data_IF_570807261639
#
_entry.id   IF_570807261639
#
_cell.length_a   1.000
_cell.length_b   1.000
_cell.length_c   1.000
_cell.angle_alpha   90.00
_cell.angle_beta   90.00
_cell.angle_gamma   90.00
#
_symmetry.space_group_name_H-M   'P 1'
#
loop_
_entity.id
_entity.type
_entity.pdbx_description
1 polymer ?
#
# COMPACT_ATOMS: atom_id res chain seq x y z
N UNK A 1 -13.17 0.74 -39.32
CA UNK A 1 -11.36 1.22 -38.53
C UNK A 1 -11.50 0.35 -37.70
N UNK A 2 -10.20 -0.57 -37.17
CA UNK A 2 -10.08 -1.23 -35.77
C UNK A 2 -9.22 -0.17 -35.07
N UNK A 3 -9.20 0.16 -33.96
CA UNK A 3 -8.74 0.59 -32.95
C UNK A 3 -7.32 0.13 -32.62
N UNK A 4 -6.16 0.36 -32.69
CA UNK A 4 -4.85 -0.30 -32.51
C UNK A 4 -5.09 -0.61 -30.86
N UNK A 5 -4.44 -1.95 -30.82
CA UNK A 5 -4.57 -2.11 -29.50
C UNK A 5 -3.57 -0.82 -28.71
N UNK A 6 -3.31 -0.76 -28.08
CA UNK A 6 -2.03 -0.45 -27.11
C UNK A 6 -1.65 -1.91 -26.35
N UNK A 7 -0.51 -2.13 -27.14
CA UNK A 7 0.32 -3.13 -26.64
C UNK A 7 1.01 -2.39 -25.14
N UNK A 8 0.90 -2.22 -23.99
CA UNK A 8 2.05 -1.87 -22.83
C UNK A 8 2.60 -2.84 -22.79
N UNK A 9 4.04 -2.44 -22.75
CA UNK A 9 5.09 -3.39 -22.75
C UNK A 9 5.30 -3.77 -21.45
N UNK A 10 5.06 -5.30 -21.53
CA UNK A 10 4.96 -6.34 -20.26
C UNK A 10 6.51 -5.92 -19.47
N UNK A 11 6.34 -4.90 -18.35
CA UNK A 11 7.47 -4.85 -17.42
C UNK A 11 8.37 -6.13 -16.97
N UNK A 12 9.84 -6.26 -17.97
CA UNK A 12 10.33 -7.80 -17.80
C UNK A 12 11.18 -7.16 -16.62
N UNK A 13 10.69 -7.65 -15.43
CA UNK A 13 11.52 -7.81 -14.12
C UNK A 13 12.74 -8.61 -14.62
N UNK A 14 13.97 -8.30 -14.89
CA UNK A 14 14.99 -9.40 -14.97
C UNK A 14 16.30 -8.86 -14.55
N UNK A 15 16.23 -8.72 -12.90
CA UNK A 15 17.45 -9.52 -12.53
C UNK A 15 17.09 -10.08 -10.91
N UNK A 16 17.21 -11.13 -10.59
CA UNK A 16 17.28 -11.41 -9.31
C UNK A 16 17.30 -10.56 -8.29
N UNK A 17 16.52 -9.57 -8.00
CA UNK A 17 17.14 -8.12 -6.66
C UNK A 17 17.29 -8.81 -5.10
N UNK A 18 18.84 -7.98 -5.26
CA UNK A 18 19.40 -9.03 -3.69
C UNK A 18 18.48 -8.14 -2.37
N UNK A 19 17.45 -9.11 -1.65
CA UNK A 19 16.93 -8.29 -0.39
C UNK A 19 18.16 -7.66 0.37
N UNK A 20 18.05 -6.26 0.46
CA UNK A 20 19.04 -5.65 1.74
C UNK A 20 18.66 -5.21 2.70
N UNK A 21 18.84 -5.52 4.47
CA UNK A 21 18.51 -5.33 5.20
C UNK A 21 19.49 -4.05 5.50
N UNK A 22 18.74 -3.17 6.70
CA UNK A 22 19.37 -1.71 6.82
C UNK A 22 18.96 -1.06 8.23
N UNK A 23 19.51 -0.93 9.11
CA UNK A 23 18.95 0.13 10.28
C UNK A 23 18.22 1.21 9.99
N UNK A 24 16.46 1.49 10.19
CA UNK A 24 15.71 2.51 10.43
C UNK A 24 15.90 3.15 11.51
N UNK A 25 15.53 3.29 12.07
CA UNK A 25 15.74 3.94 13.60
C UNK A 25 15.36 2.90 15.19
N UNK A 26 15.81 2.96 16.33
CA UNK A 26 15.45 2.23 17.51
C UNK A 26 15.82 0.88 16.66
N UNK A 27 14.64 -0.14 17.22
CA UNK A 27 14.31 -1.42 16.86
C UNK A 27 13.87 -2.12 15.56
N UNK A 28 13.85 -1.18 14.66
CA UNK A 28 13.47 -1.13 13.24
C UNK A 28 14.40 -1.25 12.23
N UNK A 29 14.70 -2.08 11.31
CA UNK A 29 15.31 -2.24 10.16
C UNK A 29 14.06 -2.32 8.91
N UNK A 30 14.75 -1.75 8.10
CA UNK A 30 14.46 -1.68 6.56
C UNK A 30 14.57 -2.62 5.68
N UNK A 31 14.19 -3.62 4.72
CA UNK A 31 14.48 -4.08 4.23
C UNK A 31 13.92 -3.60 3.23
N UNK A 32 14.79 -3.71 1.36
CA UNK A 32 14.39 -2.98 0.27
C UNK A 32 15.10 -3.77 -0.81
N UNK A 33 15.07 -3.74 -2.00
CA UNK A 33 15.21 -4.39 -3.14
C UNK A 33 14.38 -6.07 -3.39
N UNK A 34 13.18 -5.70 -3.13
CA UNK A 34 11.95 -6.77 -3.27
C UNK A 34 11.39 -6.22 -4.03
N UNK A 35 9.54 -6.66 -4.17
CA UNK A 35 8.66 -6.13 -4.62
C UNK A 35 8.29 -4.90 -4.03
N UNK A 36 8.26 -4.76 -2.83
CA UNK A 36 8.10 -4.16 -1.59
C UNK A 36 9.28 -4.25 -0.60
N UNK A 37 9.03 -2.48 0.21
CA UNK A 37 9.80 -2.40 1.19
C UNK A 37 9.05 -3.45 2.55
N UNK A 38 10.18 -4.01 3.29
CA UNK A 38 9.26 -4.70 4.51
C UNK A 38 9.85 -3.66 5.61
N UNK A 39 9.42 -3.68 6.95
CA UNK A 39 10.01 -3.09 7.93
C UNK A 39 10.04 -3.97 9.10
N UNK A 40 11.06 -4.31 9.54
CA UNK A 40 11.16 -5.80 10.36
C UNK A 40 11.11 -4.71 11.90
N UNK A 41 10.85 -5.31 13.27
CA UNK A 41 10.84 -4.68 14.45
C UNK A 41 11.48 -6.08 15.11
N UNK A 42 12.68 -5.64 16.20
CA UNK A 42 13.23 -7.01 16.55
C UNK A 42 13.73 -6.01 18.05
N UNK A 43 13.03 -7.23 18.94
CA UNK A 43 12.91 -6.97 20.65
C UNK A 43 12.48 -8.11 21.03
N UNK A 44 13.76 -8.32 22.33
CA UNK A 44 13.91 -9.57 23.16
C UNK A 44 14.32 -10.89 21.99
N UNK A 45 13.52 -11.65 22.18
CA UNK A 45 14.10 -12.73 21.16
C UNK A 45 12.88 -12.92 20.23
N UNK A 46 12.16 -12.09 19.29
CA UNK A 46 11.25 -11.94 18.80
C UNK A 46 11.18 -10.89 17.61
N UNK A 47 10.90 -11.06 16.43
CA UNK A 47 10.49 -10.44 15.58
C UNK A 47 9.07 -10.15 15.16
N UNK A 48 8.61 -8.90 14.48
CA UNK A 48 7.20 -8.60 13.76
C UNK A 48 7.73 -7.74 12.76
N UNK A 49 7.14 -8.15 11.53
CA UNK A 49 7.10 -7.70 10.55
C UNK A 49 5.53 -6.35 9.70
N UNK A 50 6.32 -5.88 9.11
CA UNK A 50 5.35 -4.82 8.57
C UNK A 50 5.68 -5.41 6.69
N UNK A 51 3.97 -6.08 6.44
CA UNK A 51 4.62 -7.02 5.02
C UNK A 51 5.57 -8.13 4.94
N UNK A 52 5.77 -8.34 4.09
CA UNK A 52 6.58 -9.61 3.57
C UNK A 52 7.01 -10.26 2.41
N UNK A 53 6.53 -8.69 1.19
CA UNK A 53 7.27 -9.16 -0.06
C UNK A 53 6.57 -9.96 -1.11
N UNK A 54 7.15 -10.46 -2.02
CA UNK A 54 6.82 -11.45 -3.22
C UNK A 54 7.41 -12.57 -2.63
N UNK A 55 6.09 -13.63 -3.09
CA UNK A 55 6.41 -15.13 -2.72
C UNK A 55 7.40 -15.80 -3.58
N UNK A 56 7.74 -15.14 -4.48
CA UNK A 56 9.19 -15.59 -5.42
C UNK A 56 10.40 -15.03 -4.43
N UNK A 57 10.17 -14.30 -3.16
CA UNK A 57 11.03 -13.87 -2.12
C UNK A 57 11.41 -14.35 -1.40
N UNK A 58 10.17 -14.83 -0.56
CA UNK A 58 10.07 -15.86 0.76
C UNK A 58 11.14 -16.35 0.83
N UNK A 59 11.49 -17.66 0.40
CA UNK A 59 12.87 -18.19 0.39
C UNK A 59 14.69 -17.47 1.00
N UNK A 60 14.50 -15.97 -0.11
CA UNK A 60 15.34 -15.34 0.17
C UNK A 60 15.23 -14.20 1.54
N UNK A 61 14.13 -13.87 2.09
CA UNK A 61 13.98 -12.92 3.31
C UNK A 61 13.82 -13.93 4.17
N UNK A 62 13.49 -15.94 4.33
CA UNK A 62 13.76 -16.37 5.29
C UNK A 62 15.33 -16.24 5.85
N UNK A 63 16.20 -16.53 4.74
CA UNK A 63 17.99 -16.58 5.04
C UNK A 63 18.03 -15.33 5.41
N UNK A 64 17.40 -14.13 5.24
CA UNK A 64 18.14 -13.00 5.28
C UNK A 64 17.87 -12.71 7.03
N UNK A 65 16.47 -13.12 7.28
CA UNK A 65 15.73 -12.94 8.59
C UNK A 65 16.60 -13.61 9.83
N UNK A 66 17.38 -15.19 9.27
CA UNK A 66 18.00 -16.32 10.03
C UNK A 66 19.77 -15.76 9.97
N UNK A 67 19.79 -14.34 9.47
CA UNK A 67 21.30 -14.71 9.24
C UNK A 67 21.55 -12.99 10.49
N UNK A 68 20.43 -12.17 10.03
CA UNK A 68 20.80 -11.01 10.57
C UNK A 68 20.24 -11.36 12.49
N UNK A 69 19.42 -12.27 12.87
CA UNK A 69 18.56 -12.55 13.89
C UNK A 69 18.31 -13.80 14.29
N UNK A 70 19.58 -14.29 14.35
CA UNK A 70 19.79 -16.02 14.36
C UNK A 70 18.69 -16.85 15.74
N UNK A 71 18.48 -16.03 16.69
CA UNK A 71 18.33 -16.37 17.99
C UNK A 71 16.26 -15.56 18.17
N UNK A 72 16.02 -14.98 17.16
CA UNK A 72 14.63 -14.74 17.17
C UNK A 72 13.29 -15.38 16.48
N UNK A 73 12.57 -15.80 17.28
CA UNK A 73 11.30 -16.17 16.21
C UNK A 73 10.64 -15.40 15.71
N UNK A 74 9.75 -15.70 14.69
CA UNK A 74 9.10 -14.80 14.09
C UNK A 74 7.86 -14.77 14.78
N UNK A 75 7.24 -13.67 15.53
CA UNK A 75 6.10 -13.14 16.40
C UNK A 75 5.14 -13.24 15.59
N UNK A 76 5.08 -12.34 14.43
CA UNK A 76 4.31 -12.15 13.94
C UNK A 76 4.41 -11.21 12.16
N UNK A 77 3.27 -11.21 10.88
CA UNK A 77 3.30 -10.21 10.01
C UNK A 77 2.42 -9.61 9.85
N UNK A 78 2.25 -8.17 9.81
CA UNK A 78 1.02 -7.08 9.64
C UNK A 78 0.86 -7.12 8.14
N UNK A 79 0.08 -7.27 7.59
CA UNK A 79 -0.05 -7.24 5.95
C UNK A 79 -0.79 -5.92 5.84
N UNK A 80 -0.33 -4.80 5.40
CA UNK A 80 -1.04 -3.93 5.32
C UNK A 80 -2.10 -3.73 3.98
N UNK A 81 -1.87 -4.45 3.08
CA UNK A 81 -3.13 -4.78 2.17
C UNK A 81 -3.01 -6.22 1.53
N UNK A 82 -3.96 -6.61 0.67
CA UNK A 82 -4.07 -8.07 -0.15
C UNK A 82 -2.63 -8.10 -1.43
N UNK A 83 -2.00 -7.14 -2.01
CA UNK A 83 -1.21 -7.10 -2.96
C UNK A 83 -0.10 -8.65 -2.71
N UNK A 84 0.02 -9.03 -4.15
CA UNK A 84 1.26 -9.89 -3.86
C UNK A 84 2.41 -9.69 -3.62
N UNK A 85 2.52 -8.31 -3.58
CA UNK A 85 4.16 -7.66 -3.33
C UNK A 85 4.22 -7.63 -1.52
N UNK A 86 2.74 -7.56 -1.06
CA UNK A 86 2.99 -7.39 0.88
C UNK A 86 2.87 -8.57 1.15
N UNK A 87 1.69 -9.73 0.77
CA UNK A 87 1.35 -10.57 1.50
C UNK A 87 1.84 -11.88 0.90
N UNK A 88 3.45 -12.14 0.12
CA UNK A 88 3.84 -13.13 -0.56
C UNK A 88 4.43 -14.07 0.52
N UNK A 89 4.68 -13.60 1.70
CA UNK A 89 5.52 -14.20 2.88
C UNK A 89 4.36 -15.19 3.59
N UNK A 90 3.15 -14.95 3.71
CA UNK A 90 2.43 -15.50 4.71
C UNK A 90 2.17 -16.85 4.77
N UNK A 91 2.56 -17.72 4.21
CA UNK A 91 2.37 -19.26 3.99
C UNK A 91 3.66 -19.47 4.77
N UNK A 92 5.14 -18.98 4.59
CA UNK A 92 6.32 -19.32 5.53
C UNK A 92 6.41 -18.47 6.74
N UNK A 93 5.56 -17.58 6.72
CA UNK A 93 5.48 -17.14 8.36
C UNK A 93 4.62 -18.19 8.89
N UNK A 94 3.22 -18.59 8.48
CA UNK A 94 2.58 -19.31 9.29
C UNK A 94 3.30 -20.67 9.59
N UNK A 95 4.13 -21.26 8.54
CA UNK A 95 4.95 -22.53 8.58
C UNK A 95 5.83 -22.50 9.93
N UNK A 96 6.53 -21.01 9.83
CA UNK A 96 7.32 -20.56 11.03
C UNK A 96 6.28 -20.61 12.50
N UNK A 97 5.33 -20.65 12.65
CA UNK A 97 3.97 -20.77 13.80
C UNK A 97 3.67 -19.23 14.28
N UNK A 98 4.03 -18.02 13.08
CA UNK A 98 3.66 -16.74 13.20
C UNK A 98 2.38 -16.81 13.07
N UNK A 99 1.81 -15.70 14.02
CA UNK A 99 0.44 -15.28 13.49
C UNK A 99 0.66 -13.76 12.60
N UNK A 100 -0.25 -14.08 11.43
CA UNK A 100 -0.36 -13.19 10.12
C UNK A 100 -1.90 -12.10 10.31
N UNK A 101 -1.93 -11.24 10.73
CA UNK A 101 -2.80 -10.09 11.09
C UNK A 101 -2.66 -9.06 9.83
N UNK A 102 -3.95 -8.67 9.43
CA UNK A 102 -4.44 -7.94 8.27
C UNK A 102 -5.89 -7.58 8.81
N UNK A 103 -6.60 -6.50 7.90
CA UNK A 103 -7.84 -6.56 8.04
C UNK A 103 -8.64 -7.45 7.27
N UNK A 104 -9.70 -7.65 7.44
CA UNK A 104 -10.71 -8.62 6.82
C UNK A 104 -10.91 -8.51 5.74
N UNK A 105 -11.02 -7.13 5.43
CA UNK A 105 -11.11 -7.33 3.91
C UNK A 105 -10.04 -7.84 3.12
N UNK A 106 -8.60 -8.00 3.57
CA UNK A 106 -7.33 -8.02 2.71
C UNK A 106 -7.28 -9.65 2.84
N UNK A 107 -8.04 -10.35 3.85
CA UNK A 107 -8.06 -11.97 4.15
C UNK A 107 -9.19 -12.16 2.90
N UNK A 108 -10.47 -11.74 2.68
CA UNK A 108 -11.08 -11.90 1.65
C UNK A 108 -10.86 -11.81 0.71
N UNK A 109 -10.48 -10.84 0.03
CA UNK A 109 -9.58 -10.82 -1.24
C UNK A 109 -8.67 -11.88 -1.32
N UNK A 110 -7.78 -11.88 -0.75
CA UNK A 110 -6.76 -13.27 -0.61
C UNK A 110 -7.56 -14.66 -0.89
N UNK A 111 -8.86 -14.82 -0.65
CA UNK A 111 -9.05 -15.81 -0.16
C UNK A 111 -10.49 -15.95 -1.51
N UNK A 112 -10.43 -14.95 -2.59
CA UNK A 112 -11.28 -15.23 -3.53
C UNK A 112 -10.87 -15.00 -5.22
N UNK A 113 -11.11 -14.72 -6.07
CA UNK A 113 -10.41 -15.00 -7.23
C UNK A 113 -10.34 -13.16 -7.61
N UNK A 114 -9.74 -12.91 -8.02
CA UNK A 114 -10.03 -11.15 -8.32
C UNK A 114 -9.46 -10.79 -9.90
N UNK A 115 -9.95 -10.32 -10.48
CA UNK A 115 -10.24 -10.10 -11.61
C UNK A 115 -9.81 -8.65 -11.66
N UNK A 116 -8.02 -7.97 -12.17
CA UNK A 116 -7.61 -6.83 -12.23
C UNK A 116 -7.48 -6.51 -13.30
N UNK A 117 -8.14 -5.87 -13.72
CA UNK A 117 -8.60 -5.37 -15.37
C UNK A 117 -7.67 -4.15 -15.31
N UNK A 118 -6.89 -3.42 -14.48
CA UNK A 118 -6.30 -2.33 -15.21
C UNK A 118 -4.83 -3.56 -15.08
N UNK A 119 -4.59 -4.23 -14.14
CA UNK A 119 -3.31 -4.96 -14.58
C UNK A 119 -3.28 -5.83 -15.95
N UNK A 120 -4.36 -6.60 -16.41
CA UNK A 120 -4.30 -7.34 -17.27
C UNK A 120 -4.54 -8.83 -16.58
N UNK A 121 -4.92 -8.54 -15.27
CA UNK A 121 -4.33 -10.06 -14.52
C UNK A 121 -5.90 -10.61 -13.45
N UNK A 122 -5.67 -12.20 -13.79
CA UNK A 122 -6.28 -12.91 -12.49
C UNK A 122 -5.86 -13.33 -11.89
N UNK A 123 -6.38 -13.00 -10.39
CA UNK A 123 -5.78 -13.54 -9.43
C UNK A 123 -6.17 -14.53 -8.90
N UNK A 124 -5.66 -16.19 -8.42
CA UNK A 124 -6.64 -17.22 -8.02
C UNK A 124 -6.46 -17.09 -6.09
N UNK A 125 -7.82 -17.83 -5.61
CA UNK A 125 -7.77 -17.96 -4.26
C UNK A 125 -6.61 -18.75 -3.87
N UNK A 126 -5.58 -17.83 -2.46
CA UNK A 126 -4.68 -18.02 -2.12
C UNK A 126 -4.60 -19.15 -1.55
N UNK A 127 -3.86 -20.26 -1.30
CA UNK A 127 -4.33 -21.68 -0.28
C UNK A 127 -4.28 -20.92 1.30
N UNK A 128 -4.95 -21.63 1.79
CA UNK A 128 -5.59 -21.44 3.56
C UNK A 128 -4.63 -21.37 4.15
N UNK A 129 -3.13 -21.78 3.75
CA UNK A 129 -1.45 -21.58 4.75
C UNK A 129 -1.16 -20.44 4.56
N UNK A 130 -1.60 -19.61 3.17
CA UNK A 130 -1.14 -18.11 3.23
C UNK A 130 -2.14 -17.15 3.65
N UNK A 131 -3.17 -17.07 3.92
CA UNK A 131 -4.28 -16.65 4.52
C UNK A 131 -4.05 -15.72 6.06
N UNK A 132 -4.43 -14.48 6.24
CA UNK A 132 -4.29 -14.16 7.85
C UNK A 132 -5.28 -14.99 8.34
N UNK A 133 -4.89 -15.37 9.76
CA UNK A 133 -5.45 -16.19 10.28
C UNK A 133 -5.76 -15.25 12.06
N UNK A 134 -5.13 -14.15 11.88
CA UNK A 134 -6.16 -13.03 12.98
C UNK A 134 -6.46 -11.46 12.03
N UNK A 135 -7.50 -11.46 12.03
CA UNK A 135 -8.30 -10.18 11.61
C UNK A 135 -8.99 -9.29 12.58
N UNK A 136 -8.97 -8.21 12.03
CA UNK A 136 -10.25 -7.36 12.80
C UNK A 136 -10.76 -6.49 11.70
N UNK A 137 -11.44 -5.82 12.23
CA UNK A 137 -13.12 -4.73 11.29
C UNK A 137 -12.39 -3.30 11.31
N UNK A 138 -12.69 -2.65 12.54
CA UNK A 138 -12.96 -1.53 13.23
C UNK A 138 -11.65 -0.75 13.86
N UNK A 139 -11.87 0.51 14.12
CA UNK A 139 -10.93 0.92 15.38
C UNK A 139 -9.29 0.90 15.37
N UNK A 140 -8.79 1.40 15.44
CA UNK A 140 -7.13 1.24 16.18
C UNK A 140 -7.19 0.23 16.47
N UNK A 141 -6.14 -0.67 16.42
CA UNK A 141 -5.87 -1.81 16.89
C UNK A 141 -4.45 -1.10 17.71
N UNK A 142 -4.07 -2.52 18.50
CA UNK A 142 -2.82 -1.71 19.68
C UNK A 142 -2.08 -3.39 19.74
N UNK A 143 -0.94 -3.85 19.43
CA UNK A 143 -0.23 -5.30 19.77
C UNK A 143 1.10 -4.59 20.58
N UNK A 144 1.13 -4.87 21.86
CA UNK A 144 2.12 -5.02 22.36
C UNK A 144 3.39 -6.01 22.17
N UNK A 145 4.72 -5.03 21.84
CA UNK A 145 5.75 -5.33 21.34
C UNK A 145 7.24 -4.96 21.98
N UNK A 146 7.80 -5.73 22.81
CA UNK A 146 9.14 -5.31 22.90
C UNK A 146 9.15 -3.78 24.21
N UNK A 147 7.85 -4.03 25.01
CA UNK A 147 8.18 -3.07 26.09
C UNK A 147 7.35 -2.10 25.50
N UNK A 148 6.89 -1.92 24.63
CA UNK A 148 6.12 -0.65 23.92
C UNK A 148 4.52 -1.66 23.11
N UNK A 149 4.71 -0.55 22.23
CA UNK A 149 3.55 -0.76 21.44
C UNK A 149 3.61 -0.51 19.42
N UNK A 150 2.55 -1.48 19.28
CA UNK A 150 2.77 -1.28 17.31
C UNK A 150 1.30 -0.55 17.18
N UNK A 151 1.09 0.23 16.79
CA UNK A 151 -0.28 0.08 16.61
C UNK A 151 -0.90 0.22 14.59
N UNK A 152 -1.97 -0.31 14.85
CA UNK A 152 -2.42 -0.22 13.59
C UNK A 152 -3.69 -0.20 13.26
N UNK A 153 -4.28 0.80 12.15
CA UNK A 153 -5.37 1.33 11.64
C UNK A 153 -5.69 0.89 10.34
N UNK A 154 -7.24 0.54 10.12
CA UNK A 154 -7.75 0.35 9.01
C UNK A 154 -8.01 2.23 8.30
N UNK A 155 -8.12 2.15 6.86
CA UNK A 155 -7.90 3.19 6.11
C UNK A 155 -9.29 2.22 5.25
N UNK A 156 -10.01 3.57 5.28
CA UNK A 156 -11.26 3.63 4.35
C UNK A 156 -11.16 3.45 2.78
N UNK A 157 -10.82 2.31 2.06
CA UNK A 157 -10.86 2.68 0.63
C UNK A 157 -10.36 3.27 -0.18
N UNK A 158 -8.45 3.48 0.35
CA UNK A 158 -7.33 3.99 -0.21
C UNK A 158 -6.79 3.14 -1.58
N UNK A 159 -5.96 3.00 -1.45
CA UNK A 159 -5.58 2.07 -2.69
C UNK A 159 -6.40 1.17 -2.80
N UNK A 160 -6.85 0.09 -1.81
CA UNK A 160 -7.43 -0.86 -1.69
C UNK A 160 -8.50 -0.50 -0.46
N UNK A 161 -10.01 -1.54 -0.27
CA UNK A 161 -10.77 -1.27 0.58
C UNK A 161 -9.77 -2.02 2.35
N UNK A 162 -8.99 -3.03 2.28
CA UNK A 162 -8.35 -3.34 3.09
C UNK A 162 -7.13 -3.05 3.80
N UNK A 163 -6.86 -1.65 3.17
CA UNK A 163 -5.82 -1.08 3.10
C UNK A 163 -5.36 -0.74 5.21
N UNK A 164 -4.22 -0.66 5.49
CA UNK A 164 -3.75 -0.62 7.01
C UNK A 164 -2.71 0.42 6.90
N UNK A 165 -2.29 1.24 7.92
CA UNK A 165 -1.19 1.88 8.32
C UNK A 165 -0.75 1.59 9.43
N UNK A 166 0.65 0.91 9.84
CA UNK A 166 1.78 0.56 10.86
C UNK A 166 2.05 1.73 11.15
N UNK A 167 2.08 2.17 12.66
CA UNK A 167 2.59 3.10 13.44
C UNK A 167 3.44 2.41 14.77
N UNK A 168 4.77 2.97 14.69
CA UNK A 168 5.79 2.62 15.75
C UNK A 168 5.77 3.65 16.61
N UNK A 169 5.14 4.33 17.41
CA UNK A 169 5.13 5.42 17.83
C UNK A 169 6.33 6.08 18.79
N UNK A 170 7.24 5.19 19.70
CA UNK A 170 8.55 5.19 20.04
C UNK A 170 9.58 5.34 18.90
N UNK A 171 10.09 4.85 17.87
CA UNK A 171 10.54 4.94 17.00
C UNK A 171 10.22 6.37 15.97
N UNK A 172 8.79 6.88 16.20
CA UNK A 172 8.33 8.18 14.95
C UNK A 172 8.71 7.43 13.96
N UNK A 173 7.31 6.03 13.78
CA UNK A 173 8.05 5.87 11.96
C UNK A 173 6.46 5.39 11.87
N UNK A 174 5.77 5.66 10.43
CA UNK A 174 4.94 4.53 9.97
C UNK A 174 5.24 4.15 8.68
N UNK A 175 4.85 3.11 8.61
CA UNK A 175 4.30 2.54 7.58
C UNK A 175 3.09 2.55 6.79
N UNK A 176 2.90 2.68 5.55
CA UNK A 176 1.94 3.49 4.92
C UNK A 176 1.75 2.54 3.34
N UNK A 177 2.83 1.80 3.26
CA UNK A 177 2.53 0.84 2.14
C UNK A 177 2.11 1.84 0.88
N UNK A 178 1.46 1.16 -0.50
CA UNK A 178 0.57 1.86 -1.27
C UNK A 178 -0.13 2.96 -1.17
N UNK A 179 -0.32 3.17 -0.45
CA UNK A 179 -1.14 4.67 0.09
C UNK A 179 -0.24 5.89 -0.11
N UNK A 180 1.08 5.88 0.13
CA UNK A 180 2.76 6.86 -0.08
C UNK A 180 3.34 6.38 -1.22
N UNK A 181 2.82 7.04 -2.43
CA UNK A 181 3.61 7.00 -3.57
C UNK A 181 4.63 8.26 -4.07
N UNK A 182 5.97 8.18 -3.80
CA UNK A 182 6.67 9.68 -3.36
C UNK A 182 6.72 9.89 -4.85
N UNK A 183 7.44 9.10 -5.86
CA UNK A 183 8.07 9.01 -6.94
C UNK A 183 7.42 8.64 -8.33
N UNK A 184 5.85 8.66 -8.20
CA UNK A 184 5.03 8.10 -8.85
C UNK A 184 3.50 7.82 -8.84
N UNK A 185 2.52 8.59 -9.59
CA UNK A 185 1.56 8.20 -9.84
C UNK A 185 0.56 7.41 -8.59
N UNK A 186 0.15 7.60 -7.86
CA UNK A 186 -0.40 6.46 -6.93
C UNK A 186 -1.48 5.18 -7.09
N UNK A 187 -1.12 4.40 -7.39
CA UNK A 187 -2.23 2.99 -7.88
C UNK A 187 -3.63 3.55 -7.17
N UNK A 188 -4.56 3.41 -7.88
CA UNK A 188 -6.38 3.46 -7.19
C UNK A 188 -6.67 1.81 -7.83
N UNK A 189 -6.49 0.95 -6.32
CA UNK A 189 -7.22 -0.20 -7.47
C UNK A 189 -8.72 -0.51 -7.09
N UNK A 190 -8.82 -0.31 -8.29
CA UNK A 190 -10.46 -0.41 -8.81
C UNK A 190 -10.98 -1.69 -8.62
N UNK A 191 -10.14 -2.95 -8.74
CA UNK A 191 -10.73 -4.04 -8.62
C UNK A 191 -11.04 -5.10 -7.39
N UNK A 192 -10.48 -3.96 -5.96
CA UNK A 192 -10.57 -4.06 -4.67
C UNK A 192 -10.91 -2.48 -3.95
N UNK A 193 -11.86 -1.62 -4.81
CA UNK A 193 -12.79 -1.39 -4.78
C UNK A 193 -11.94 0.07 -3.66
N UNK A 194 -10.76 0.77 -4.37
CA UNK A 194 -10.03 2.04 -4.11
C UNK A 194 -10.27 3.01 -5.10
N UNK A 195 -10.42 4.04 -4.53
CA UNK A 195 -10.38 5.41 -4.90
C UNK A 195 -9.78 6.77 -4.48
N UNK A 196 -9.94 7.80 -5.41
CA UNK A 196 -8.73 8.40 -4.45
C UNK A 196 -9.11 9.67 -3.81
N UNK A 197 -10.59 9.86 -3.19
CA UNK A 197 -10.86 10.36 -2.31
C UNK A 197 -10.67 9.47 -0.74
N UNK A 198 -10.84 8.72 -1.19
CA UNK A 198 -10.34 7.46 -0.01
C UNK A 198 -8.79 7.59 0.46
N UNK A 199 -7.92 7.92 -0.91
CA UNK A 199 -7.01 8.15 -0.15
C UNK A 199 -6.27 9.43 -0.13
N UNK A 200 -7.29 9.94 -0.37
CA UNK A 200 -7.13 11.48 0.13
C UNK A 200 -7.46 11.49 1.70
N UNK A 201 -8.26 10.71 2.06
CA UNK A 201 -8.92 10.79 3.51
C UNK A 201 -7.83 10.33 4.48
N UNK A 202 -7.11 9.33 3.58
CA UNK A 202 -6.25 8.16 4.37
C UNK A 202 -4.68 8.80 4.16
N UNK A 203 -4.26 9.48 3.13
CA UNK A 203 -3.17 10.81 3.82
C UNK A 203 -3.38 12.22 4.43
N UNK A 204 -4.54 12.40 4.79
CA UNK A 204 -4.78 13.10 5.88
C UNK A 204 -4.54 12.82 7.38
N UNK A 205 -5.39 11.33 7.40
CA UNK A 205 -5.01 10.76 8.99
C UNK A 205 -3.78 10.32 8.99
N UNK A 206 -2.99 9.82 7.87
CA UNK A 206 -1.33 9.63 8.24
C UNK A 206 -0.39 11.49 8.52
N UNK A 207 -0.86 11.99 7.68
CA UNK A 207 -0.07 13.47 7.81
C UNK A 207 -1.05 14.08 10.07
N UNK A 208 -1.79 13.82 10.28
CA UNK A 208 -2.18 14.13 11.34
C UNK A 208 -1.80 13.55 12.34
N UNK A 209 -1.16 12.18 12.12
CA UNK A 209 -0.17 11.40 13.29
C UNK A 209 1.25 11.83 12.77
N UNK A 210 1.57 12.44 12.16
CA UNK A 210 3.03 12.67 11.94
C UNK A 210 3.38 14.32 12.38
N UNK A 211 4.70 14.24 13.18
CA UNK A 211 5.48 15.62 13.08
C UNK A 211 6.48 16.09 12.46
N UNK A 212 7.22 16.86 12.92
CA UNK A 212 8.12 17.13 11.50
C UNK A 212 9.42 15.84 11.37
N UNK A 213 9.81 15.45 12.43
CA UNK A 213 10.58 14.18 12.79
C UNK A 213 10.24 12.35 12.19
N UNK A 214 8.94 12.33 11.76
CA UNK A 214 8.31 11.17 11.38
C UNK A 214 8.70 10.85 10.37
N UNK A 215 9.10 9.75 10.01
CA UNK A 215 9.54 8.81 8.86
C UNK A 215 8.53 8.53 8.23
N UNK A 216 7.64 8.42 7.30
CA UNK A 216 6.73 7.65 6.56
C UNK A 216 7.43 6.55 5.31
N UNK A 217 7.30 5.05 5.52
CA UNK A 217 7.64 4.09 4.74
C UNK A 217 6.87 3.88 3.76
N UNK A 218 6.94 4.07 2.46
CA UNK A 218 6.10 3.91 1.06
C UNK A 218 6.50 2.70 1.41
N UNK A 219 5.59 1.74 -0.06
CA UNK A 219 5.64 0.42 -0.59
C UNK A 219 6.91 0.43 -1.40
N UNK A 220 7.25 1.47 -2.14
CA UNK A 220 8.36 1.46 -2.63
C UNK A 220 9.56 2.42 -3.07
N UNK A 221 10.36 2.82 -2.52
CA UNK A 221 11.54 3.68 -2.47
C UNK A 221 11.94 4.07 -0.69
N UNK A 222 12.69 5.20 -0.99
CA UNK A 222 13.26 5.21 0.51
C UNK A 222 12.14 5.90 1.54
N UNK A 223 12.09 5.92 2.58
CA UNK A 223 10.94 6.66 3.65
C UNK A 223 11.63 8.26 3.47
N UNK A 224 9.95 8.72 3.55
CA UNK A 224 9.65 10.30 3.49
C UNK A 224 9.32 11.04 4.55
N UNK A 225 9.59 12.04 4.75
CA UNK A 225 8.56 12.96 5.94
C UNK A 225 7.20 13.29 5.54
N UNK A 226 6.75 13.99 6.40
CA UNK A 226 4.92 14.26 6.01
C UNK A 226 5.24 15.69 5.11
N UNK A 227 6.13 16.02 4.79
CA UNK A 227 5.34 16.92 3.71
C UNK A 227 5.47 16.28 2.06
N UNK A 228 5.82 15.58 1.96
CA UNK A 228 5.57 14.45 0.35
C UNK A 228 4.48 13.67 1.03
N UNK A 229 3.80 13.15 2.07
CA UNK A 229 2.20 13.13 2.50
C UNK A 229 1.82 13.90 1.82
N UNK A 230 1.55 15.58 2.44
CA UNK A 230 0.63 16.43 2.30
C UNK A 230 0.84 16.62 0.92
N UNK A 231 1.98 16.74 0.28
CA UNK A 231 1.86 17.17 -1.28
C UNK A 231 0.91 16.20 -2.02
N UNK A 232 1.17 14.79 -1.32
CA UNK A 232 0.52 13.79 -2.52
C UNK A 232 -0.97 14.16 -1.90
N UNK A 233 -1.80 14.38 -0.86
CA UNK A 233 -2.86 14.56 -0.64
C UNK A 233 -3.46 15.75 -1.36
N UNK A 234 -2.30 16.68 -1.30
CA UNK A 234 -3.06 17.85 -1.79
C UNK A 234 -2.97 17.88 -3.98
N UNK A 235 -2.22 16.61 -3.90
CA UNK A 235 -2.71 16.54 -5.85
C UNK A 235 -3.77 15.32 -5.60
N UNK A 236 -4.18 14.48 -4.85
CA UNK A 236 -5.57 13.52 -4.77
C UNK A 236 -6.27 14.66 -4.69
N UNK A 237 -6.15 16.06 -4.21
CA UNK A 237 -7.47 16.55 -3.67
C UNK A 237 -8.06 17.38 -5.10
N UNK A 238 -6.56 17.75 -5.91
CA UNK A 238 -7.12 19.09 -6.82
C UNK A 238 -7.77 17.77 -7.93
N UNK A 239 -6.78 16.65 -8.02
CA UNK A 239 -7.24 15.74 -9.20
C UNK A 239 -8.99 15.56 -8.96
N UNK A 240 -9.16 14.40 -7.59
CA UNK A 240 -10.56 14.32 -7.21
C UNK A 240 -11.65 15.53 -7.44
N UNK A 241 -11.56 16.26 -7.11
CA UNK A 241 -11.94 17.72 -7.26
C UNK A 241 -12.62 18.09 -8.71
N UNK A 242 -11.45 17.93 -10.17
CA UNK A 242 -11.54 17.85 -11.19
C UNK A 242 -12.24 16.94 -11.46
N UNK A 243 -12.01 15.58 -11.20
CA UNK A 243 -12.70 14.88 -11.97
C UNK A 243 -14.79 15.17 -11.50
N UNK A 244 -14.53 14.82 -10.36
CA UNK A 244 -15.95 15.36 -9.72
C UNK A 244 -16.42 16.54 -10.62
N UNK A 245 -16.11 17.39 -10.69
CA UNK A 245 -16.54 18.67 -11.31
C UNK A 245 -16.69 18.17 -12.99
N UNK A 246 -15.76 17.37 -13.81
CA UNK A 246 -16.12 17.13 -14.81
C UNK A 246 -17.65 15.89 -14.78
N UNK A 247 -17.78 15.48 -14.02
CA UNK A 247 -18.94 14.65 -14.08
C UNK A 247 -20.16 15.54 -13.69
N UNK A 248 -19.94 16.69 -12.54
CA UNK A 248 -21.48 17.20 -12.71
C UNK A 248 -21.72 18.12 -13.77
N UNK A 249 -21.28 18.19 -15.04
CA UNK A 249 -20.89 19.04 -16.03
C UNK A 249 -21.51 17.75 -17.33
N UNK A 250 -21.79 16.45 -16.68
CA UNK A 250 -21.91 15.46 -17.53
C UNK A 250 -20.50 15.34 -18.57
N UNK A 251 -19.27 15.45 -18.42
CA UNK A 251 -18.36 15.30 -19.37
C UNK A 251 -17.63 13.77 -19.11
N UNK A 252 -17.06 13.48 -20.25
CA UNK A 252 -16.47 12.00 -21.08
C UNK A 252 -15.48 12.06 -20.03
N UNK A 253 -14.48 10.91 -20.39
CA UNK A 253 -13.29 10.27 -19.83
C UNK A 253 -11.81 11.32 -20.69
N UNK A 254 -12.72 11.27 -21.94
CA UNK A 254 -11.85 11.83 -23.44
C UNK A 254 -11.69 13.66 -22.52
N UNK A 255 -12.93 14.40 -22.53
CA UNK A 255 -12.74 15.54 -22.52
C UNK A 255 -12.56 16.01 -20.89
N UNK A 256 -12.22 14.91 -19.51
CA UNK A 256 -11.49 15.19 -18.84
C UNK A 256 -9.62 15.04 -19.33
N UNK A 257 -9.45 14.02 -19.67
CA UNK A 257 -7.81 14.06 -20.49
C UNK A 257 -7.66 15.29 -21.29
N UNK A 258 -8.34 15.96 -22.19
CA UNK A 258 -8.32 17.34 -23.10
C UNK A 258 -7.99 18.51 -22.00
N UNK A 259 -8.45 18.19 -20.90
CA UNK A 259 -8.23 19.42 -19.71
C UNK A 259 -6.87 19.29 -19.31
N UNK A 260 -5.95 18.27 -19.35
CA UNK A 260 -4.78 18.30 -18.47
C UNK A 260 -4.89 18.35 -17.05
N UNK A 261 -5.24 17.14 -16.51
CA UNK A 261 -6.07 17.88 -14.77
C UNK A 261 -5.03 17.70 -13.90
N UNK A 262 -3.62 17.07 -14.32
CA UNK A 262 -2.80 16.70 -13.51
C UNK A 262 -1.47 17.13 -13.93
N UNK A 263 -1.68 18.34 -14.85
CA UNK A 263 -0.55 18.85 -15.21
C UNK A 263 0.57 19.51 -14.71
N UNK A 264 0.52 20.12 -13.84
CA UNK A 264 1.07 20.77 -12.34
C UNK A 264 1.95 19.45 -11.42
N UNK A 265 1.49 18.63 -11.91
CA UNK A 265 2.34 16.90 -10.82
C UNK A 265 3.25 16.36 -11.87
N UNK A 266 2.53 16.50 -13.05
CA UNK A 266 3.61 14.93 -14.51
C UNK A 266 4.68 15.18 -13.90
N UNK A 267 5.62 16.24 -13.45
CA UNK A 267 7.20 16.76 -13.58
C UNK A 267 7.33 15.81 -12.42
N UNK A 268 6.47 15.74 -11.32
CA UNK A 268 7.09 14.68 -10.13
C UNK A 268 6.08 13.59 -10.23
N UNK A 269 5.80 12.97 -10.94
CA UNK A 269 4.97 11.87 -11.09
C UNK A 269 5.01 10.79 -12.30
N UNK A 270 5.38 11.38 -13.24
CA UNK A 270 5.10 10.83 -14.53
C UNK A 270 4.00 11.07 -15.50
N UNK A 271 3.82 9.64 -15.98
CA UNK A 271 2.75 9.53 -16.82
C UNK A 271 1.55 9.49 -16.03
N UNK A 272 0.31 10.00 -16.48
CA UNK A 272 -0.81 10.05 -15.42
C UNK A 272 -1.86 9.09 -16.35
N UNK A 273 -1.52 8.63 -17.22
CA UNK A 273 -2.50 7.95 -18.08
C UNK A 273 -3.65 6.72 -16.99
N UNK A 274 -2.37 6.27 -16.11
CA UNK A 274 -3.29 4.85 -15.83
C UNK A 274 -4.24 5.08 -14.43
N UNK A 275 -3.28 6.36 -13.99
CA UNK A 275 -4.04 6.76 -12.41
C UNK A 275 -5.68 7.55 -12.95
N UNK A 276 -5.49 8.72 -13.56
CA UNK A 276 -6.56 9.22 -14.52
C UNK A 276 -7.63 8.28 -14.54
N UNK A 277 -7.07 7.07 -15.27
CA UNK A 277 -8.03 6.07 -16.19
C UNK A 277 -8.71 5.89 -14.52
N UNK A 278 -8.11 5.44 -13.64
CA UNK A 278 -8.58 4.13 -11.97
C UNK A 278 -9.29 5.21 -11.19
N UNK A 279 -8.29 6.42 -11.25
CA UNK A 279 -9.39 7.45 -10.66
C UNK A 279 -10.60 8.09 -10.94
N UNK A 280 -11.24 8.13 -12.52
CA UNK A 280 -12.11 8.31 -12.86
C UNK A 280 -13.09 7.37 -12.93
N UNK A 281 -12.69 5.96 -13.34
CA UNK A 281 -13.76 4.83 -13.05
C UNK A 281 -14.46 4.33 -12.10
N UNK A 282 -13.53 5.05 -10.63
CA UNK A 282 -13.79 4.48 -9.54
C UNK A 282 -14.43 5.48 -8.85
N UNK A 283 -14.29 7.01 -8.97
CA UNK A 283 -15.18 8.19 -8.57
C UNK A 283 -16.42 7.66 -9.35
N UNK A 284 -16.95 7.35 -10.02
CA UNK A 284 -18.44 7.18 -10.85
C UNK A 284 -19.33 6.40 -9.50
N UNK A 285 -18.69 5.73 -8.45
CA UNK A 285 -19.64 4.97 -7.63
C UNK A 285 -19.48 5.84 -6.43
N UNK A 286 -18.66 7.19 -6.33
CA UNK A 286 -18.37 7.86 -5.10
C UNK A 286 -19.05 9.65 -5.56
N UNK A 287 -19.52 9.79 -6.89
CA UNK A 287 -19.90 11.38 -7.24
C UNK A 287 -20.73 11.82 -6.06
N UNK A 288 -21.09 11.23 -5.23
CA UNK A 288 -22.12 12.13 -3.92
C UNK A 288 -21.27 12.44 -2.84
N UNK A 289 -20.07 11.54 -3.07
CA UNK A 289 -18.90 12.09 -1.70
C UNK A 289 -18.13 12.78 -2.32
N UNK A 290 -17.84 12.80 -3.43
CA UNK A 290 -16.89 13.82 -3.80
C UNK A 290 -17.15 15.23 -3.36
N UNK A 291 -18.80 15.55 -3.85
CA UNK A 291 -19.07 16.99 -3.28
C UNK A 291 -18.64 17.60 -1.90
N UNK A 292 -18.32 16.57 -1.14
CA UNK A 292 -17.94 16.76 0.37
C UNK A 292 -16.53 16.39 0.58
N UNK A 293 -15.50 15.89 -0.36
CA UNK A 293 -14.31 16.08 -0.27
C UNK A 293 -14.10 17.71 -0.67
N UNK A 294 -15.11 18.25 -1.73
CA UNK A 294 -14.26 19.28 -2.65
C UNK A 294 -14.15 20.59 -2.05
N UNK A 295 -15.64 20.58 -0.42
CA UNK A 295 -15.54 21.80 0.14
C UNK A 295 -14.94 21.56 1.40
#
# INVERSE_FOLDING_TARGET
MASPALLVPGVAWSARSRLTLTPLAGRLSLITGGAANIVVASAGNELLLVDGGAAADAAQLSKLLAAHFPKHRLRAVINTHWHWAQSGFNAAARKAGADVLAHEYTKLWLSTEVNSRWEGRVYKPQPAASLPNKTFYSGPQSLPFGGGAVEYVHLGQAHTDGDVYVRFPEENIIVAADIVSPTKYPIVDSASNGWLGGMQGALRTIAARCDANTKVIPAVGAPVGVDAVKSQQDMCYSVVSRIGENYYKGGTFDELLASKPTKEFDSRYGDPALFLKQSYETAWYHVNEIRRVAR
#
